data_IF_030431619337
#
_entry.id   IF_030431619337
#
_cell.length_a   1.000
_cell.length_b   1.000
_cell.length_c   1.000
_cell.angle_alpha   90.00
_cell.angle_beta   90.00
_cell.angle_gamma   90.00
#
_symmetry.space_group_name_H-M   'P 1'
#
loop_
_entity.id
_entity.type
_entity.pdbx_description
1 polymer ?
#
# COMPACT_ATOMS: atom_id res chain seq x y z
N UNK A 1 19.83 8.26 -26.94
CA UNK A 1 18.90 9.18 -25.66
C UNK A 1 18.02 7.92 -25.38
N UNK A 2 19.06 7.34 -24.15
CA UNK A 2 17.93 6.38 -23.74
C UNK A 2 16.63 6.51 -22.80
N UNK A 3 16.01 6.53 -23.28
CA UNK A 3 14.62 6.72 -22.32
C UNK A 3 14.91 5.65 -21.54
N UNK A 4 15.44 5.74 -20.08
CA UNK A 4 14.95 4.89 -19.14
C UNK A 4 13.62 4.87 -19.30
N UNK A 5 13.12 3.28 -18.84
CA UNK A 5 11.38 2.73 -18.74
C UNK A 5 12.18 2.44 -17.55
N UNK A 6 11.84 3.26 -16.59
CA UNK A 6 11.82 3.14 -14.83
C UNK A 6 10.65 2.11 -14.49
N UNK A 7 11.19 1.33 -13.91
CA UNK A 7 10.27 -0.21 -14.14
C UNK A 7 9.78 0.09 -12.31
N UNK A 8 7.69 0.25 -13.19
CA UNK A 8 6.87 -0.25 -12.31
C UNK A 8 7.14 -1.49 -11.21
N UNK A 9 7.46 -1.06 -9.79
CA UNK A 9 7.69 -2.14 -8.75
C UNK A 9 6.72 -2.34 -7.89
N UNK A 10 5.75 -3.61 -8.05
CA UNK A 10 4.40 -3.56 -7.09
C UNK A 10 4.91 -4.28 -6.30
N UNK A 11 5.25 -3.21 -5.33
CA UNK A 11 5.46 -3.73 -3.72
C UNK A 11 4.47 -3.15 -2.90
N UNK A 12 3.55 -2.52 -3.15
CA UNK A 12 2.81 -2.19 -2.76
C UNK A 12 1.87 -3.28 -1.87
N UNK A 13 0.96 -3.92 -2.96
CA UNK A 13 0.11 -5.51 -2.75
C UNK A 13 1.04 -6.13 -1.98
N UNK A 14 2.29 -6.56 -1.95
CA UNK A 14 2.80 -7.39 -0.91
C UNK A 14 3.40 -6.64 0.07
N UNK A 15 3.56 -5.86 0.31
CA UNK A 15 3.64 -5.45 1.76
C UNK A 15 1.94 -5.41 2.12
N UNK A 16 1.26 -5.17 1.64
CA UNK A 16 -0.61 -5.27 2.69
C UNK A 16 -0.45 -6.88 2.52
N UNK A 17 -0.42 -7.53 1.58
CA UNK A 17 -0.59 -9.10 1.47
C UNK A 17 0.18 -9.83 3.47
N UNK A 18 1.07 -9.20 3.27
CA UNK A 18 2.28 -9.17 4.31
C UNK A 18 1.50 -8.96 5.41
N UNK A 19 1.02 -7.56 5.85
CA UNK A 19 0.70 -7.52 6.85
C UNK A 19 -0.59 -8.13 7.25
N UNK A 20 -1.68 -8.28 6.33
CA UNK A 20 -2.89 -9.14 7.10
C UNK A 20 -2.22 -10.47 7.11
N UNK A 21 -1.38 -11.15 6.73
CA UNK A 21 -0.79 -12.61 7.41
C UNK A 21 -0.46 -12.21 8.57
N UNK A 22 -0.11 -11.25 9.13
CA UNK A 22 0.15 -10.68 10.42
C UNK A 22 -0.45 -11.64 11.22
N UNK A 23 -2.01 -11.36 10.95
CA UNK A 23 -3.12 -12.31 11.85
C UNK A 23 -3.42 -11.59 13.45
N UNK A 24 -2.81 -10.50 13.64
CA UNK A 24 -3.26 -9.86 14.76
C UNK A 24 -4.68 -8.82 14.50
N UNK A 25 -5.01 -8.80 15.68
CA UNK A 25 -6.04 -7.53 15.35
C UNK A 25 -6.15 -6.93 14.08
N UNK A 26 -5.44 -5.77 13.65
CA UNK A 26 -4.38 -4.98 12.89
C UNK A 26 -4.74 -5.67 11.33
N UNK A 27 -4.19 -6.40 11.57
CA UNK A 27 -3.72 -7.15 9.79
C UNK A 27 -5.61 -7.95 10.13
N UNK A 28 -5.97 -8.72 10.70
CA UNK A 28 -7.55 -9.36 10.52
C UNK A 28 -8.36 -7.86 10.39
N UNK A 29 -8.54 -6.40 10.88
CA UNK A 29 -9.53 -5.84 10.48
C UNK A 29 -8.57 -5.25 9.28
N UNK A 30 -7.79 -4.94 8.85
CA UNK A 30 -7.38 -4.04 7.17
C UNK A 30 -7.52 -5.38 6.57
N UNK A 31 -7.45 -6.87 6.68
CA UNK A 31 -8.30 -7.59 5.15
C UNK A 31 -10.27 -7.63 5.24
N UNK A 32 -10.68 -7.17 6.50
CA UNK A 32 -11.90 -6.91 6.36
C UNK A 32 -12.18 -5.37 5.93
N UNK A 33 -11.50 -4.99 6.05
CA UNK A 33 -11.57 -3.35 5.12
C UNK A 33 -11.49 -3.70 3.56
N UNK A 34 -10.64 -4.45 3.36
CA UNK A 34 -10.54 -4.60 2.04
C UNK A 34 -11.55 -5.44 1.43
N UNK A 35 -12.22 -6.38 1.96
CA UNK A 35 -13.39 -7.15 1.87
C UNK A 35 -14.69 -6.55 1.38
N UNK A 36 -14.83 -5.68 2.58
CA UNK A 36 -15.62 -4.95 2.35
C UNK A 36 -15.50 -3.36 1.16
N UNK A 37 -14.74 -3.01 1.29
CA UNK A 37 -14.06 -2.00 0.11
C UNK A 37 -14.48 -2.61 -1.22
N UNK A 38 -14.13 -4.27 -1.82
CA UNK A 38 -14.17 -4.58 -3.19
C UNK A 38 -15.52 -4.99 -3.36
N UNK A 39 -16.81 -5.35 -2.23
CA UNK A 39 -17.81 -5.43 -2.37
C UNK A 39 -18.56 -4.20 -2.66
N UNK A 40 -17.94 -2.94 -2.47
CA UNK A 40 -19.04 -2.16 -2.62
C UNK A 40 -19.01 -1.71 -4.12
N UNK A 41 -17.56 -2.04 -4.58
CA UNK A 41 -17.17 -1.69 -6.63
C UNK A 41 -18.60 -2.29 -7.27
N UNK A 42 -19.05 -1.27 -8.14
CA UNK A 42 -20.80 -2.01 -8.59
C UNK A 42 -20.16 -2.94 -9.52
N UNK A 43 -20.90 -3.97 -10.14
CA UNK A 43 -20.59 -4.77 -11.40
C UNK A 43 -19.54 -5.75 -10.88
N UNK A 44 -18.65 -5.65 -10.85
CA UNK A 44 -17.17 -6.53 -10.59
C UNK A 44 -17.28 -6.62 -9.29
N UNK A 45 -17.35 -6.24 -7.73
CA UNK A 45 -16.67 -6.84 -6.40
C UNK A 45 -17.16 -7.89 -6.09
N UNK A 46 -18.03 -8.77 -6.67
CA UNK A 46 -18.17 -10.16 -6.11
C UNK A 46 -17.03 -10.98 -6.93
N UNK A 47 -16.51 -10.36 -8.22
CA UNK A 47 -15.39 -10.87 -9.02
C UNK A 47 -14.07 -10.49 -8.32
N UNK A 48 -14.00 -9.08 -7.60
CA UNK A 48 -13.05 -8.79 -7.23
C UNK A 48 -12.67 -9.67 -5.87
N UNK A 49 -13.13 -9.80 -4.74
CA UNK A 49 -13.48 -10.52 -3.88
C UNK A 49 -13.03 -11.99 -3.96
N UNK A 50 -13.45 -12.47 -4.79
CA UNK A 50 -13.26 -14.04 -5.40
C UNK A 50 -12.03 -14.39 -5.78
N UNK A 51 -11.44 -13.25 -6.32
CA UNK A 51 -9.86 -13.18 -6.69
C UNK A 51 -8.53 -13.11 -5.49
N UNK A 52 -9.34 -11.89 -4.26
CA UNK A 52 -8.75 -11.28 -3.42
C UNK A 52 -8.78 -11.44 -1.69
N UNK A 53 -9.80 -11.53 -1.87
CA UNK A 53 -10.31 -11.95 -0.30
C UNK A 53 -11.59 -12.33 -0.08
N UNK A 54 -11.64 -13.99 1.02
CA UNK A 54 -12.56 -14.35 1.19
C UNK A 54 -13.05 -14.02 2.80
N UNK A 55 -14.50 -14.07 3.32
CA UNK A 55 -14.79 -13.84 4.53
C UNK A 55 -14.56 -14.85 5.33
N UNK A 56 -13.86 -14.92 6.69
CA UNK A 56 -14.59 -16.11 7.85
C UNK A 56 -12.91 -16.22 8.09
N UNK A 57 -12.91 -17.64 7.92
CA UNK A 57 -11.86 -18.60 8.63
C UNK A 57 -10.59 -18.43 7.34
N UNK A 58 -11.58 -18.43 5.82
CA UNK A 58 -10.60 -18.65 4.72
C UNK A 58 -9.61 -16.98 4.17
N UNK A 59 -10.15 -16.26 5.42
CA UNK A 59 -9.68 -14.74 5.43
C UNK A 59 -8.04 -14.52 4.62
N UNK A 60 -6.94 -15.58 4.81
CA UNK A 60 -5.64 -15.18 4.96
C UNK A 60 -5.19 -16.16 4.02
N UNK A 61 -6.28 -17.46 3.59
CA UNK A 61 -5.85 -17.92 2.50
C UNK A 61 -4.89 -17.59 1.05
N UNK A 62 -6.20 -16.57 0.67
CA UNK A 62 -6.25 -15.92 -0.78
C UNK A 62 -5.14 -14.82 -0.46
N UNK A 63 -4.85 -13.89 0.31
CA UNK A 63 -3.58 -13.01 1.02
C UNK A 63 -2.03 -13.92 0.61
N UNK A 64 -2.24 -15.18 1.32
CA UNK A 64 -1.04 -16.07 1.42
C UNK A 64 -0.54 -16.33 -0.23
N UNK A 65 -1.62 -16.84 -0.62
CA UNK A 65 -1.15 -17.03 -1.91
C UNK A 65 -0.58 -16.26 -3.27
N UNK A 66 -1.11 -15.24 -2.74
CA UNK A 66 -0.80 -13.81 -3.79
C UNK A 66 1.09 -13.33 -3.05
N UNK A 67 0.46 -13.43 -1.78
CA UNK A 67 1.83 -13.73 -0.97
C UNK A 67 3.07 -14.28 -1.37
N UNK A 68 3.48 -15.40 -1.38
CA UNK A 68 4.09 -16.22 -2.00
C UNK A 68 4.18 -16.63 -3.06
N UNK A 69 3.28 -16.29 -4.18
CA UNK A 69 3.65 -16.34 -5.56
C UNK A 69 4.14 -14.23 -6.00
N UNK A 70 3.67 -13.25 -5.57
CA UNK A 70 4.28 -12.19 -5.68
C UNK A 70 5.39 -11.63 -5.34
N UNK A 71 5.80 -12.92 -4.11
CA UNK A 71 7.20 -12.17 -3.46
C UNK A 71 8.01 -12.50 -5.05
N UNK A 72 8.19 -13.62 -5.24
CA UNK A 72 9.25 -14.10 -5.92
C UNK A 72 9.05 -13.76 -7.54
N UNK A 73 8.27 -12.95 -7.87
CA UNK A 73 7.72 -12.41 -8.97
C UNK A 73 8.85 -11.16 -8.57
N UNK A 74 8.00 -10.66 -8.08
CA UNK A 74 8.69 -8.77 -7.72
C UNK A 74 10.38 -9.02 -7.54
N UNK A 75 11.12 -9.95 -6.85
CA UNK A 75 12.24 -10.41 -6.56
C UNK A 75 13.07 -10.69 -7.79
N UNK A 76 12.39 -11.59 -8.96
CA UNK A 76 13.03 -11.77 -10.02
C UNK A 76 13.26 -10.56 -11.26
N UNK A 77 12.03 -9.72 -11.01
CA UNK A 77 11.98 -8.08 -11.71
C UNK A 77 12.89 -7.30 -11.00
N UNK A 78 13.10 -7.08 -9.49
CA UNK A 78 14.43 -6.26 -8.89
C UNK A 78 15.63 -6.91 -9.17
N UNK A 79 15.64 -8.30 -9.36
CA UNK A 79 17.51 -8.52 -9.94
C UNK A 79 17.74 -8.33 -11.17
N UNK A 80 16.42 -8.35 -12.42
CA UNK A 80 16.41 -8.05 -13.95
C UNK A 80 16.67 -6.17 -13.78
N UNK A 81 16.04 -5.26 -12.95
CA UNK A 81 16.48 -3.68 -12.98
C UNK A 81 17.69 -3.84 -12.93
N UNK A 82 18.23 -4.52 -11.54
CA UNK A 82 19.29 -4.10 -10.94
C UNK A 82 20.72 -4.93 -11.63
N UNK A 83 20.67 -6.35 -12.49
CA UNK A 83 21.68 -6.39 -12.88
C UNK A 83 22.74 -6.24 -13.25
N UNK A 84 22.37 -4.97 -14.04
CA UNK A 84 23.89 -3.95 -13.96
C UNK A 84 24.32 -3.22 -13.01
N UNK A 85 23.32 -2.89 -12.22
CA UNK A 85 23.93 -2.32 -10.82
C UNK A 85 24.41 -2.94 -9.94
N UNK A 86 25.75 -2.70 -9.90
CA UNK A 86 26.60 -3.35 -8.61
C UNK A 86 27.18 -2.44 -7.66
N UNK A 87 26.39 -2.79 -6.14
CA UNK A 87 26.28 -1.78 -5.31
C UNK A 87 27.77 -1.26 -4.73
N UNK A 88 28.14 -0.44 -4.31
CA UNK A 88 29.53 -0.09 -3.51
C UNK A 88 29.20 -0.55 -2.23
N UNK A 89 30.90 -1.78 -1.90
CA UNK A 89 30.28 -2.15 -0.59
C UNK A 89 30.47 -0.81 0.54
N UNK A 90 30.75 0.16 0.12
CA UNK A 90 30.63 1.59 1.29
C UNK A 90 29.21 1.59 1.45
N UNK A 91 28.36 1.65 0.47
CA UNK A 91 27.13 2.07 0.46
C UNK A 91 26.08 1.19 0.95
N UNK A 92 26.50 0.04 1.16
CA UNK A 92 25.64 -1.17 1.83
C UNK A 92 26.20 -1.21 3.45
N UNK A 93 27.13 -0.84 3.14
CA UNK A 93 27.78 -0.55 4.77
C UNK A 93 27.22 0.56 5.70
N UNK A 94 26.84 1.83 4.46
CA UNK A 94 26.07 3.15 5.21
C UNK A 94 24.66 2.62 5.64
N UNK A 95 23.90 2.43 5.05
CA UNK A 95 22.65 1.14 4.66
C UNK A 95 22.71 0.52 6.04
N UNK A 96 23.47 -0.28 6.32
CA UNK A 96 23.22 -1.36 7.70
C UNK A 96 23.57 -0.57 8.87
N UNK A 97 24.71 0.71 8.98
CA UNK A 97 25.02 1.31 9.74
C UNK A 97 23.92 2.23 10.31
N UNK A 98 22.96 3.00 9.79
CA UNK A 98 21.75 3.42 9.52
C UNK A 98 20.53 2.51 9.91
N UNK A 99 20.13 0.81 9.22
CA UNK A 99 19.43 0.24 9.54
C UNK A 99 19.30 -0.31 10.85
N UNK A 100 20.41 -0.41 11.15
CA UNK A 100 20.53 -1.26 12.22
C UNK A 100 20.41 -0.78 13.59
N UNK A 101 20.88 0.46 13.65
CA UNK A 101 20.40 1.35 15.32
C UNK A 101 18.98 1.27 15.06
N UNK A 102 18.61 1.95 14.10
CA UNK A 102 16.99 2.29 13.86
C UNK A 102 16.03 0.92 14.36
N UNK A 103 16.68 -0.09 13.82
CA UNK A 103 16.07 -1.32 13.97
C UNK A 103 15.84 -2.28 15.77
N UNK A 104 17.01 -0.98 16.01
CA UNK A 104 17.25 -1.25 17.95
C UNK A 104 16.28 -0.17 18.56
N UNK A 105 16.31 1.31 18.27
CA UNK A 105 15.69 2.01 18.29
C UNK A 105 14.00 2.05 18.75
N UNK A 106 13.57 1.83 17.44
CA UNK A 106 12.51 1.58 17.30
C UNK A 106 11.91 -0.25 17.60
N UNK A 107 11.35 -0.23 18.91
CA UNK A 107 10.25 -1.38 19.19
C UNK A 107 9.52 -1.56 18.57
N UNK A 108 8.83 -2.66 17.71
CA UNK A 108 7.44 -2.85 17.08
C UNK A 108 6.05 -3.25 17.89
N UNK A 109 5.52 -1.87 18.03
CA UNK A 109 4.47 -2.55 18.96
C UNK A 109 3.90 -3.76 18.86
N UNK A 110 3.55 -4.04 20.34
CA UNK A 110 3.07 -5.38 20.35
C UNK A 110 1.92 -5.65 20.09
N UNK A 111 1.52 -6.76 19.55
CA UNK A 111 0.53 -7.47 18.50
C UNK A 111 -1.00 -7.02 19.40
N UNK A 112 -1.94 -6.60 19.02
CA UNK A 112 -3.16 -6.74 19.31
C UNK A 112 -3.98 -8.20 19.38
N UNK A 113 -4.11 -8.62 20.62
CA UNK A 113 -4.67 -9.88 20.58
C UNK A 113 -6.15 -10.09 19.72
N UNK A 114 -6.60 -11.35 18.33
CA UNK A 114 -8.21 -10.66 18.06
C UNK A 114 -9.23 -10.81 19.14
N UNK A 115 -8.99 -11.34 19.69
CA UNK A 115 -10.04 -12.09 20.79
C UNK A 115 -10.24 -10.97 21.96
N UNK A 116 -9.59 -9.76 21.62
CA UNK A 116 -10.04 -8.64 22.21
C UNK A 116 -10.81 -7.55 21.76
N UNK A 117 -11.76 -6.95 22.07
CA UNK A 117 -12.85 -5.46 21.82
C UNK A 117 -12.10 -4.26 22.24
N UNK A 118 -10.99 -3.71 20.91
CA UNK A 118 -10.95 -2.53 21.10
C UNK A 118 -11.80 -1.41 20.27
N UNK A 119 -11.83 -0.71 20.28
CA UNK A 119 -12.37 0.60 20.25
C UNK A 119 -12.52 1.23 18.82
N UNK A 120 -11.13 1.28 18.57
CA UNK A 120 -10.16 1.76 17.52
C UNK A 120 -8.88 0.28 16.80
N UNK A 121 -8.88 0.56 15.94
CA UNK A 121 -7.86 -0.30 15.13
C UNK A 121 -7.09 0.40 14.46
N UNK A 122 -5.92 0.45 13.96
CA UNK A 122 -5.03 1.20 13.35
C UNK A 122 -4.75 0.08 12.33
N UNK A 123 -4.74 0.90 10.92
CA UNK A 123 -4.16 0.53 10.04
C UNK A 123 -2.60 1.27 9.81
N UNK A 124 -2.34 0.11 8.68
CA UNK A 124 -0.64 0.18 8.84
C UNK A 124 -0.29 1.85 8.16
N UNK A 125 0.93 2.59 8.41
CA UNK A 125 0.99 4.15 8.42
C UNK A 125 0.64 4.28 6.73
N UNK A 126 1.64 3.49 5.75
CA UNK A 126 0.67 3.84 4.70
C UNK A 126 -0.40 3.61 3.88
N UNK A 127 -1.55 3.84 4.85
CA UNK A 127 -2.90 3.60 4.82
C UNK A 127 -3.82 4.95 5.92
N UNK A 128 -2.95 5.58 7.01
CA UNK A 128 -3.35 6.54 7.51
C UNK A 128 -4.24 7.85 6.71
N UNK A 129 -3.83 7.97 5.76
CA UNK A 129 -4.80 8.93 4.74
C UNK A 129 -6.03 8.44 4.13
N UNK A 130 -5.81 7.40 4.15
CA UNK A 130 -7.42 6.81 3.27
C UNK A 130 -8.23 6.54 4.57
N UNK A 131 -7.50 6.48 5.64
CA UNK A 131 -8.50 5.22 7.24
C UNK A 131 -9.52 7.27 7.59
N UNK A 132 -8.39 7.97 7.22
CA UNK A 132 -8.71 9.29 7.82
C UNK A 132 -9.95 10.01 7.42
N UNK A 133 -9.94 9.61 5.80
CA UNK A 133 -10.48 10.12 5.30
C UNK A 133 -12.14 9.39 4.56
N UNK A 134 -11.82 7.90 5.36
CA UNK A 134 -12.88 6.94 5.44
C UNK A 134 -14.07 7.31 6.39
N UNK A 135 -13.74 8.17 7.69
CA UNK A 135 -14.25 8.78 8.80
C UNK A 135 -15.19 9.91 8.23
N UNK A 136 -15.12 10.69 7.24
CA UNK A 136 -15.72 11.68 6.80
C UNK A 136 -16.48 11.46 5.51
N UNK A 137 -15.55 10.50 4.62
CA UNK A 137 -16.33 10.59 2.89
C UNK A 137 -16.79 9.30 2.76
N UNK A 138 -17.82 9.17 1.35
CA UNK A 138 -18.30 7.93 1.34
C UNK A 138 -17.26 6.72 1.02
N UNK A 139 -17.07 5.30 1.18
CA UNK A 139 -15.97 4.17 0.94
C UNK A 139 -15.60 4.48 -0.43
N UNK A 140 -16.31 4.19 -1.02
CA UNK A 140 -16.13 4.09 -2.47
C UNK A 140 -15.31 4.91 -3.10
N UNK A 141 -15.44 6.43 -2.83
CA UNK A 141 -14.78 7.42 -3.08
C UNK A 141 -13.51 7.59 -2.56
N UNK A 142 -13.12 7.03 -1.38
CA UNK A 142 -11.48 6.98 -0.68
C UNK A 142 -11.11 5.98 -0.73
N UNK A 143 -12.26 4.61 -0.72
CA UNK A 143 -11.15 3.56 -0.93
C UNK A 143 -10.96 2.80 -2.04
N UNK A 144 -11.50 3.50 -3.74
CA UNK A 144 -11.70 2.99 -4.86
C UNK A 144 -11.10 3.97 -5.70
N UNK A 145 -11.88 5.01 -5.92
CA UNK A 145 -12.35 6.27 -6.77
C UNK A 145 -10.88 6.90 -6.91
N UNK A 146 -10.63 7.33 -5.26
CA UNK A 146 -9.31 8.36 -5.38
C UNK A 146 -8.03 7.53 -5.61
N UNK A 147 -7.72 6.76 -4.96
CA UNK A 147 -6.25 5.46 -5.56
C UNK A 147 -6.35 5.10 -6.81
N UNK A 148 -7.53 4.99 -7.31
CA UNK A 148 -7.38 4.50 -8.94
C UNK A 148 -6.94 5.84 -9.39
N UNK A 149 -7.70 7.04 -9.49
CA UNK A 149 -7.69 8.31 -10.26
C UNK A 149 -5.87 8.82 -10.32
N UNK A 150 -5.71 8.30 -8.80
CA UNK A 150 -3.86 9.02 -8.50
C UNK A 150 -3.00 7.99 -9.26
N UNK A 151 -3.69 6.62 -9.27
CA UNK A 151 -2.77 5.81 -9.68
C UNK A 151 -2.64 5.89 -11.01
N UNK A 152 -4.11 6.19 -12.28
CA UNK A 152 -3.93 6.20 -13.24
C UNK A 152 -3.09 7.14 -13.69
N UNK A 153 -3.54 8.66 -13.00
CA UNK A 153 -2.78 9.62 -13.70
C UNK A 153 -1.31 9.67 -13.47
N UNK A 154 -0.81 9.15 -12.11
CA UNK A 154 0.23 8.66 -12.18
C UNK A 154 1.00 7.75 -13.41
N UNK A 155 0.37 6.10 -13.49
CA UNK A 155 0.74 5.73 -14.80
C UNK A 155 1.13 6.46 -16.09
N UNK A 156 0.09 6.78 -16.20
CA UNK A 156 -0.21 7.83 -17.83
C UNK A 156 0.37 8.73 -17.97
N UNK A 157 1.15 8.97 -16.83
CA UNK A 157 1.72 10.48 -16.47
C UNK A 157 2.85 10.62 -18.57
N UNK A 158 3.66 9.79 -18.50
CA UNK A 158 4.83 9.95 -19.76
C UNK A 158 3.53 9.95 -21.42
N UNK A 159 2.37 9.37 -20.82
CA UNK A 159 1.66 9.22 -22.31
C UNK A 159 0.82 10.77 -22.39
N UNK A 160 0.37 11.32 -20.88
CA UNK A 160 -0.23 12.69 -21.34
C UNK A 160 0.56 13.84 -22.01
N UNK A 161 -0.75 14.59 -23.26
CA UNK A 161 -0.01 15.28 -24.51
C UNK A 161 0.52 16.57 -23.18
N UNK A 162 1.39 17.19 -23.71
CA UNK A 162 2.02 18.56 -23.04
C UNK A 162 1.10 19.96 -22.58
N UNK A 163 -0.35 19.15 -23.36
CA UNK A 163 -1.10 20.67 -22.97
C UNK A 163 -1.69 20.83 -21.49
N UNK A 164 -1.86 19.10 -20.72
CA UNK A 164 -2.34 18.58 -20.15
C UNK A 164 -1.26 18.25 -18.65
N UNK A 165 0.18 18.37 -18.96
CA UNK A 165 0.80 17.79 -18.43
C UNK A 165 1.14 18.80 -16.92
N UNK A 166 1.02 20.14 -16.72
CA UNK A 166 1.15 21.11 -15.48
C UNK A 166 -0.23 20.63 -14.63
N UNK A 167 -1.34 20.37 -15.80
CA UNK A 167 -2.18 19.52 -14.68
C UNK A 167 -2.66 18.30 -13.94
N UNK A 168 -1.91 17.71 -14.72
CA UNK A 168 -1.77 16.32 -14.53
C UNK A 168 -0.80 16.29 -13.16
N UNK A 169 0.74 17.23 -13.17
CA UNK A 169 0.97 16.91 -11.94
C UNK A 169 0.75 18.30 -11.06
N UNK A 170 0.23 19.07 -11.02
CA UNK A 170 -0.56 20.00 -10.06
C UNK A 170 -1.65 18.78 -9.29
N UNK A 171 -2.69 17.66 -10.37
CA UNK A 171 -3.33 17.00 -9.37
C UNK A 171 -2.12 16.09 -8.65
N UNK A 172 -1.61 15.60 -9.18
CA UNK A 172 -0.50 14.88 -8.08
C UNK A 172 0.18 15.42 -7.08
N UNK A 173 0.63 16.38 -7.23
CA UNK A 173 1.37 16.90 -5.86
C UNK A 173 0.45 17.70 -5.04
N UNK A 174 -1.13 18.32 -5.40
CA UNK A 174 -2.06 18.51 -4.78
C UNK A 174 -2.86 17.31 -3.97
N UNK A 175 -2.79 16.04 -4.40
CA UNK A 175 -3.14 14.85 -3.86
C UNK A 175 -1.78 14.34 -3.15
N UNK A 176 -0.95 14.50 -3.40
CA UNK A 176 0.44 14.30 -2.60
C UNK A 176 0.33 15.23 -1.08
N UNK A 177 0.05 16.29 -1.21
CA UNK A 177 0.04 17.33 -0.19
C UNK A 177 -0.98 16.99 0.72
N UNK A 178 -2.62 16.63 0.14
CA UNK A 178 -3.57 16.26 1.01
C UNK A 178 -3.71 15.47 1.57
N UNK A 179 -3.54 14.44 0.65
CA UNK A 179 -2.42 12.92 1.78
C UNK A 179 -1.79 13.25 2.63
N UNK A 180 -0.65 13.70 2.28
CA UNK A 180 -0.09 13.99 3.75
C UNK A 180 -0.48 14.56 4.99
N UNK A 181 -1.31 15.72 4.55
CA UNK A 181 -2.27 16.77 5.76
C UNK A 181 -3.11 15.16 6.22
N UNK A 182 -3.36 14.36 5.42
CA UNK A 182 -4.84 13.75 5.98
C UNK A 182 -3.88 12.52 7.01
N UNK A 183 -2.88 12.29 6.93
CA UNK A 183 -2.12 11.22 7.22
C UNK A 183 -1.36 12.08 8.99
N UNK A 184 -1.25 13.50 9.05
CA UNK A 184 -0.81 14.30 10.14
C UNK A 184 -2.30 14.34 10.92
N UNK A 185 -3.53 14.74 10.30
CA UNK A 185 -5.05 14.75 11.30
C UNK A 185 -4.95 13.34 11.52
N UNK A 186 -4.59 12.66 11.17
CA UNK A 186 -4.77 10.76 11.34
C UNK A 186 -3.86 10.88 12.83
N UNK A 187 -2.82 11.20 12.55
CA UNK A 187 -2.27 11.10 13.83
C UNK A 187 -2.29 11.85 15.34
N UNK A 188 -2.64 13.40 15.05
CA UNK A 188 -3.15 14.13 16.13
C UNK A 188 -4.56 13.68 16.57
N UNK A 189 -5.25 13.58 15.48
CA UNK A 189 -6.93 12.50 16.85
C UNK A 189 -6.60 11.14 17.13
N UNK A 190 -4.96 10.01 17.03
CA UNK A 190 -5.24 9.28 17.82
C UNK A 190 -4.35 9.26 18.94
#
# INVERSE_FOLDING_TARGET
MALSNDQHRPSFFLLFTGFVLKGDKEGISAGLILYNLTAIVPLIGDKIQTLLIHPGKSLFILPYFHHILLLPVSFIILLNSVHNWKPNPADILKGLVVVIPMSIMFSIPVDINPSVSVNHVRGPWFFWGIQEMLRYLPPLLVGVVMPLAFFLVFSFLPWIPEKYDRVARAFIYTGICFYGIMCVVFWLNW
#
